data_IF_645697738390
#
_entry.id   IF_645697738390
#
_cell.length_a   1.000
_cell.length_b   1.000
_cell.length_c   1.000
_cell.angle_alpha   90.00
_cell.angle_beta   90.00
_cell.angle_gamma   90.00
#
_symmetry.space_group_name_H-M   'P 1'
#
loop_
_entity.id
_entity.type
_entity.pdbx_description
1 polymer ?
#
# COMPACT_ATOMS: atom_id res chain seq x y z
N UNK A 1 -9.54 -11.24 8.00
CA UNK A 1 -9.21 -11.13 9.23
C UNK A 1 -7.63 -10.84 9.37
N UNK A 2 -6.93 -10.24 10.48
CA UNK A 2 -5.37 -10.39 10.75
C UNK A 2 -4.71 -11.52 11.82
N UNK A 3 -4.07 -12.21 11.51
CA UNK A 3 -3.85 -13.06 12.86
C UNK A 3 -2.15 -13.11 13.10
N UNK A 4 -2.35 -12.97 14.72
CA UNK A 4 -0.95 -12.78 14.73
C UNK A 4 -0.34 -14.18 16.04
N UNK A 5 0.93 -14.18 15.23
CA UNK A 5 1.54 -15.64 15.49
C UNK A 5 2.50 -15.68 16.40
N UNK A 6 3.42 -16.48 17.25
CA UNK A 6 4.44 -16.03 17.82
C UNK A 6 5.70 -16.55 16.91
N UNK A 7 7.18 -15.89 17.17
CA UNK A 7 8.05 -16.54 16.38
C UNK A 7 8.32 -18.25 16.13
N UNK A 8 7.57 -18.75 17.03
CA UNK A 8 8.08 -20.06 16.90
C UNK A 8 6.44 -20.47 16.07
N UNK A 9 5.49 -19.87 15.51
CA UNK A 9 4.73 -20.16 14.92
C UNK A 9 3.41 -20.38 15.66
N UNK A 10 3.84 -20.12 16.97
CA UNK A 10 2.20 -20.81 17.62
C UNK A 10 1.28 -19.42 17.61
N UNK A 11 -0.09 -19.79 17.70
CA UNK A 11 -1.27 -18.55 17.73
C UNK A 11 -1.22 -18.26 18.55
N UNK A 12 -1.25 -16.70 18.51
CA UNK A 12 -1.78 -15.74 19.73
C UNK A 12 -2.90 -15.59 19.79
N UNK A 13 -3.51 -14.59 19.00
CA UNK A 13 -5.03 -13.81 18.73
C UNK A 13 -4.99 -13.75 17.06
N UNK A 14 -6.11 -13.32 16.84
CA UNK A 14 -6.97 -12.77 15.65
C UNK A 14 -7.94 -11.90 15.75
N UNK A 15 -8.27 -10.72 14.90
CA UNK A 15 -9.16 -9.81 15.34
C UNK A 15 -9.32 -9.68 13.44
N UNK A 16 -10.94 -8.92 13.50
CA UNK A 16 -11.39 -8.68 12.21
C UNK A 16 -12.08 -9.78 10.98
N UNK A 17 -13.07 -8.93 10.84
CA UNK A 17 -14.21 -9.92 9.83
C UNK A 17 -14.35 -9.28 8.81
N UNK A 18 -15.32 -10.06 7.79
CA UNK A 18 -16.10 -9.28 6.99
C UNK A 18 -16.58 -8.28 6.81
N UNK A 19 -16.40 -6.99 6.41
CA UNK A 19 -17.49 -5.68 6.36
C UNK A 19 -16.44 -4.70 6.15
N UNK A 20 -17.43 -3.13 6.68
CA UNK A 20 -16.87 -2.04 6.07
C UNK A 20 -16.41 -0.81 7.49
N UNK A 21 -16.99 -1.65 8.61
CA UNK A 21 -16.96 -1.00 9.73
C UNK A 21 -15.42 -1.02 10.29
N UNK A 22 -15.13 -0.17 11.20
CA UNK A 22 -13.55 -0.41 11.66
C UNK A 22 -13.16 -1.51 12.53
N UNK A 23 -12.37 -2.01 12.28
CA UNK A 23 -12.24 -3.62 12.49
C UNK A 23 -12.67 -4.46 11.65
N UNK A 24 -13.68 -4.49 10.86
CA UNK A 24 -13.67 -5.19 9.43
C UNK A 24 -12.91 -5.10 8.37
N UNK A 25 -12.85 -5.83 7.40
CA UNK A 25 -11.90 -5.78 6.18
C UNK A 25 -12.22 -6.71 4.79
N UNK A 26 -12.37 -5.86 3.62
CA UNK A 26 -12.14 -6.76 2.35
C UNK A 26 -11.35 -6.34 1.34
N UNK A 27 -10.37 -7.62 1.73
CA UNK A 27 -9.20 -7.78 0.94
C UNK A 27 -8.22 -7.09 2.02
N UNK A 28 -7.78 -7.45 3.36
CA UNK A 28 -6.81 -6.83 3.51
C UNK A 28 -5.52 -7.56 3.09
N UNK A 29 -4.89 -6.99 2.35
CA UNK A 29 -3.43 -7.14 1.34
C UNK A 29 -2.15 -7.23 1.72
N UNK A 30 -2.04 -6.07 2.27
CA UNK A 30 -0.48 -5.94 2.87
C UNK A 30 -0.48 -5.19 4.76
N UNK A 31 0.60 -5.06 5.68
CA UNK A 31 0.40 -5.10 6.54
C UNK A 31 2.21 -4.60 6.74
N UNK A 32 2.31 -3.45 7.36
CA UNK A 32 3.66 -2.81 8.13
C UNK A 32 3.33 -2.32 9.26
N UNK A 33 4.52 -1.95 10.36
CA UNK A 33 4.69 -1.55 11.28
C UNK A 33 5.47 -0.38 11.20
N UNK A 34 4.49 0.53 11.76
CA UNK A 34 5.39 2.55 11.97
C UNK A 34 6.57 2.00 13.10
N UNK A 35 7.75 3.04 13.34
CA UNK A 35 8.42 2.97 14.59
C UNK A 35 7.72 3.18 15.95
N UNK A 36 6.37 3.29 15.97
CA UNK A 36 5.62 3.33 17.22
C UNK A 36 5.12 2.10 17.68
N UNK A 37 5.32 1.22 16.37
CA UNK A 37 4.71 -0.23 16.70
C UNK A 37 3.40 -0.39 16.61
N UNK A 38 2.54 0.21 15.63
CA UNK A 38 1.36 0.74 15.35
C UNK A 38 1.37 -0.37 14.19
N UNK A 39 0.16 -1.15 13.93
CA UNK A 39 0.00 -2.21 12.95
C UNK A 39 -0.50 -1.30 11.70
N UNK A 40 -0.03 -0.62 10.59
CA UNK A 40 -0.64 -0.36 9.06
C UNK A 40 -1.42 -1.61 8.28
N UNK A 41 -2.45 -1.92 8.18
CA UNK A 41 -3.08 -2.45 7.51
C UNK A 41 -3.99 -1.87 5.74
N UNK A 42 -3.39 -2.38 5.22
CA UNK A 42 -3.98 -1.93 3.54
C UNK A 42 -5.37 -2.78 3.37
N UNK A 43 -6.56 -2.53 3.63
CA UNK A 43 -7.67 -2.77 3.55
C UNK A 43 -8.47 -2.39 1.74
N UNK A 44 -8.09 -2.95 1.08
CA UNK A 44 -7.60 -2.92 -0.32
C UNK A 44 -8.98 -2.63 -1.21
N UNK A 45 -10.06 -3.76 -0.70
CA UNK A 45 -11.63 -3.76 -1.12
C UNK A 45 -12.19 -2.39 0.14
N UNK A 46 -11.78 -1.59 0.81
CA UNK A 46 -12.85 -0.79 1.49
C UNK A 46 -11.94 0.36 1.00
N UNK A 47 -10.46 0.38 0.30
CA UNK A 47 -9.82 1.51 -0.26
C UNK A 47 -9.59 2.51 1.05
N UNK A 48 -8.86 1.85 1.99
CA UNK A 48 -8.20 2.86 3.14
C UNK A 48 -7.08 1.77 4.18
N UNK A 49 -6.48 2.99 4.56
CA UNK A 49 -5.37 1.82 5.36
C UNK A 49 -6.09 1.86 6.58
N UNK A 50 -6.46 1.14 7.49
CA UNK A 50 -6.70 0.81 9.23
C UNK A 50 -5.26 0.67 10.19
N UNK A 51 -5.23 0.95 11.10
CA UNK A 51 -4.26 1.55 12.18
C UNK A 51 -4.45 0.90 13.10
N UNK A 52 -3.46 -0.36 13.51
CA UNK A 52 -3.94 -1.09 15.10
C UNK A 52 -2.96 -0.84 15.98
N UNK A 53 -3.36 -1.21 17.50
CA UNK A 53 -2.22 -1.74 18.14
C UNK A 53 -1.71 -2.80 18.01
N UNK A 54 -0.77 -3.36 18.75
CA UNK A 54 -0.46 -5.08 18.86
C UNK A 54 -1.15 -5.71 19.40
N UNK A 55 -1.96 -5.50 20.14
CA UNK A 55 -3.79 -5.93 21.03
C UNK A 55 -4.79 -6.32 19.77
N UNK A 56 -4.56 -5.88 18.69
CA UNK A 56 -5.42 -5.50 17.85
C UNK A 56 -7.14 -4.34 17.89
N UNK A 57 -6.46 -3.16 19.06
CA UNK A 57 -7.40 -2.02 19.11
C UNK A 57 -7.33 -1.21 17.89
N UNK A 58 -8.34 -0.98 16.97
CA UNK A 58 -8.59 0.12 16.39
C UNK A 58 -7.63 1.08 16.58
N UNK A 59 -6.90 2.04 16.09
CA UNK A 59 -6.62 3.36 16.45
C UNK A 59 -6.98 4.35 15.51
N UNK A 60 -6.89 4.46 13.92
CA UNK A 60 -7.33 5.02 12.92
C UNK A 60 -7.58 4.93 11.83
N UNK A 61 -7.83 5.03 10.97
CA UNK A 61 -8.47 5.12 9.10
C UNK A 61 -8.01 6.01 8.80
N UNK A 62 -7.58 6.06 7.01
CA UNK A 62 -6.45 6.64 5.90
C UNK A 62 -7.59 6.48 4.80
N UNK A 63 -8.01 7.62 4.07
CA UNK A 63 -9.02 7.03 3.17
C UNK A 63 -8.31 7.50 2.14
N UNK A 64 -7.23 8.40 1.97
CA UNK A 64 -6.21 9.41 1.00
C UNK A 64 -5.61 8.41 -0.19
N UNK A 65 -5.29 6.62 0.27
CA UNK A 65 -4.42 5.88 -0.05
C UNK A 65 -5.45 5.24 -1.49
N UNK A 66 -6.15 5.21 -1.68
CA UNK A 66 -6.87 4.51 -2.79
C UNK A 66 -6.98 3.09 -1.99
N UNK A 67 -6.98 2.26 -3.62
CA UNK A 67 -6.57 0.85 -3.44
C UNK A 67 -5.29 -0.35 -3.11
N UNK A 68 -4.75 0.26 -2.30
CA UNK A 68 -3.76 -0.25 -1.75
C UNK A 68 -3.29 -1.54 -1.96
N UNK A 69 -2.20 -2.55 -2.74
CA UNK A 69 -1.83 -3.46 -2.90
C UNK A 69 -0.68 -3.85 -1.88
N UNK A 70 0.56 -2.58 -1.60
CA UNK A 70 1.06 -2.79 -0.61
C UNK A 70 1.95 -1.61 -0.33
N UNK A 71 2.46 -1.54 0.99
CA UNK A 71 2.79 -0.13 1.67
C UNK A 71 4.24 -0.39 2.49
N UNK A 72 4.99 0.27 2.28
CA UNK A 72 6.13 0.54 3.27
C UNK A 72 6.45 1.58 4.18
N UNK A 73 7.02 1.48 5.02
CA UNK A 73 7.31 2.45 6.21
C UNK A 73 8.96 2.39 6.27
N UNK A 74 9.18 3.79 6.16
CA UNK A 74 10.75 4.50 6.29
C UNK A 74 11.21 4.64 7.57
N UNK A 75 12.12 4.36 7.87
CA UNK A 75 12.86 4.48 8.97
C UNK A 75 12.64 6.45 9.58
N UNK A 76 12.30 7.31 8.55
CA UNK A 76 11.71 8.57 8.42
C UNK A 76 10.47 8.72 8.63
N UNK A 77 9.71 7.61 9.04
CA UNK A 77 7.94 7.63 9.17
C UNK A 77 7.50 8.20 8.17
N UNK A 78 7.67 8.08 6.45
CA UNK A 78 6.86 8.17 5.62
C UNK A 78 6.13 7.06 4.83
N UNK A 79 5.25 6.81 4.65
CA UNK A 79 4.34 5.96 4.14
C UNK A 79 4.50 5.84 2.47
N UNK A 80 4.84 5.14 1.95
CA UNK A 80 4.87 4.66 0.90
C UNK A 80 3.93 3.72 0.43
N UNK A 81 2.54 4.14 -0.18
CA UNK A 81 1.50 2.94 -0.57
C UNK A 81 1.19 2.86 -2.18
N UNK A 82 1.01 1.69 -2.44
CA UNK A 82 0.65 1.33 -4.00
C UNK A 82 -0.21 1.16 -3.82
N UNK A 83 -1.15 1.77 -4.80
CA UNK A 83 -2.58 1.85 -5.59
C UNK A 83 -2.60 1.26 -6.46
N UNK A 84 -2.32 -0.36 -7.14
CA UNK A 84 -2.32 -1.39 -8.62
C UNK A 84 -3.70 -1.09 -8.93
N UNK A 85 -4.61 -1.05 -8.06
CA UNK A 85 -6.26 -1.51 -8.63
C UNK A 85 -7.35 0.04 -8.93
N UNK A 86 -6.96 1.22 -8.39
CA UNK A 86 -7.62 2.08 -9.05
C UNK A 86 -7.90 2.50 -10.50
N UNK A 87 -8.93 2.53 -10.91
CA UNK A 87 -9.20 2.45 -12.41
C UNK A 87 -11.08 3.15 -12.41
N UNK A 88 -11.54 2.89 -13.54
CA UNK A 88 -12.42 4.05 -13.96
C UNK A 88 -13.75 3.12 -13.67
N UNK A 89 -13.54 1.58 -13.04
CA UNK A 89 -14.66 0.90 -12.49
C UNK A 89 -14.70 0.55 -10.97
N UNK A 90 -13.53 0.61 -10.44
CA UNK A 90 -13.37 0.00 -9.43
C UNK A 90 -13.24 1.28 -7.94
N UNK A 91 -12.44 2.32 -8.65
CA UNK A 91 -12.45 3.87 -7.71
C UNK A 91 -12.47 4.31 -8.92
N UNK A 92 -13.90 5.21 -8.59
CA UNK A 92 -14.04 6.23 -10.39
C UNK A 92 -13.49 7.91 -9.65
N UNK A 93 -12.38 8.07 -10.65
CA UNK A 93 -11.54 9.43 -10.62
C UNK A 93 -10.46 9.39 -9.92
N UNK A 94 -10.44 8.07 -9.58
CA UNK A 94 -9.04 7.64 -9.03
C UNK A 94 -8.23 6.99 -10.16
N UNK A 95 -6.79 7.56 -10.02
CA UNK A 95 -5.18 6.87 -10.72
C UNK A 95 -4.71 5.81 -10.03
N UNK A 96 -4.45 4.92 -10.25
CA UNK A 96 -3.45 4.00 -9.85
C UNK A 96 -2.29 4.95 -9.51
N UNK A 97 -1.39 4.26 -8.70
CA UNK A 97 0.69 5.21 -8.57
C UNK A 97 0.85 4.92 -6.86
N UNK A 98 2.16 5.30 -7.07
CA UNK A 98 2.42 5.39 -5.26
C UNK A 98 1.88 6.71 -4.46
N UNK A 99 1.22 6.27 -3.85
CA UNK A 99 1.25 7.67 -2.77
C UNK A 99 2.07 7.74 -1.53
N UNK A 100 2.36 9.20 -1.27
CA UNK A 100 3.11 9.50 -0.38
C UNK A 100 2.79 9.99 0.45
N UNK A 101 2.80 9.69 2.09
CA UNK A 101 2.56 10.62 3.30
C UNK A 101 3.31 10.65 4.42
N UNK A 102 3.08 11.58 5.37
CA UNK A 102 4.01 11.20 6.84
C UNK A 102 3.21 10.06 7.30
N UNK A 103 3.30 9.63 8.28
CA UNK A 103 2.81 8.72 9.41
C UNK A 103 2.23 9.52 10.35
N UNK A 104 2.89 11.08 11.15
CA UNK A 104 2.22 11.48 12.35
C UNK A 104 0.91 12.49 11.21
N UNK A 105 0.60 12.72 10.13
CA UNK A 105 -0.39 13.16 10.00
C UNK A 105 -1.28 12.49 8.29
N UNK A 106 -2.77 12.78 8.42
CA UNK A 106 -3.44 12.07 6.91
C UNK A 106 -3.50 13.73 6.10
N UNK A 107 -2.13 13.20 5.23
CA UNK A 107 -1.83 13.95 4.10
C UNK A 107 -1.40 13.00 2.96
N UNK A 108 -1.54 13.59 2.01
CA UNK A 108 -0.37 13.38 0.73
C UNK A 108 0.64 14.57 0.67
N UNK A 109 1.68 14.40 0.81
CA UNK A 109 2.51 15.11 0.10
C UNK A 109 3.75 14.68 -1.64
N UNK A 110 2.95 13.33 -1.66
CA UNK A 110 3.82 12.99 -3.05
C UNK A 110 3.16 11.65 -3.76
N UNK A 111 3.14 12.19 -5.13
CA UNK A 111 1.92 10.90 -5.88
C UNK A 111 3.52 10.53 -6.85
N UNK A 112 3.93 9.24 -7.78
CA UNK A 112 4.46 8.63 -8.56
C UNK A 112 3.61 7.77 -9.28
N UNK A 113 3.05 8.60 -10.34
CA UNK A 113 2.00 7.78 -11.77
C UNK A 113 2.66 6.55 -11.92
N UNK A 114 2.18 5.56 -12.58
CA UNK A 114 2.62 4.30 -13.49
C UNK A 114 3.55 4.72 -14.49
N UNK A 115 4.19 4.08 -15.02
CA UNK A 115 5.15 4.37 -16.06
C UNK A 115 4.53 4.32 -17.29
N UNK A 116 4.49 5.81 -18.07
CA UNK A 116 3.70 6.03 -19.26
C UNK A 116 3.70 4.67 -20.55
N UNK A 117 4.60 4.06 -20.16
CA UNK A 117 5.00 3.48 -21.39
C UNK A 117 3.46 2.33 -21.69
N UNK A 118 2.74 2.04 -20.60
CA UNK A 118 1.60 1.43 -20.97
C UNK A 118 0.27 1.98 -20.97
N UNK A 119 -0.17 2.80 -22.70
CA UNK A 119 -0.90 3.65 -23.09
C UNK A 119 -1.77 2.44 -23.18
N UNK A 120 -2.08 1.24 -22.43
CA UNK A 120 -3.73 0.78 -22.48
C UNK A 120 -4.81 1.11 -21.95
N UNK A 121 -5.82 1.84 -21.55
CA UNK A 121 -7.15 2.26 -20.86
C UNK A 121 -7.39 1.53 -19.77
N UNK A 122 -6.70 0.66 -19.60
CA UNK A 122 -7.69 -0.33 -18.73
C UNK A 122 -6.91 -1.20 -17.72
N UNK A 123 -5.20 -1.55 -18.36
CA UNK A 123 -3.90 -1.91 -17.88
C UNK A 123 -3.18 -1.07 -16.98
N UNK A 124 -3.30 0.39 -16.73
CA UNK A 124 -2.05 0.55 -15.71
C UNK A 124 -1.92 -0.53 -14.68
N UNK A 125 -0.98 -0.97 -14.84
CA UNK A 125 -0.27 -1.63 -13.70
C UNK A 125 0.72 -1.23 -12.95
N UNK A 126 0.35 -0.45 -12.31
CA UNK A 126 0.84 -0.10 -11.02
C UNK A 126 1.66 -1.21 -10.52
N UNK A 127 2.88 -2.05 -10.04
CA UNK A 127 3.09 -3.01 -9.77
C UNK A 127 2.23 -3.18 -7.95
N UNK A 128 2.36 -4.51 -7.73
CA UNK A 128 1.47 -5.16 -5.76
C UNK A 128 2.80 -4.55 -5.03
N UNK A 129 3.69 -4.20 -5.37
CA UNK A 129 4.99 -4.31 -4.33
C UNK A 129 5.60 -2.89 -4.60
N UNK A 130 6.43 -1.96 -3.23
CA UNK A 130 7.12 -1.20 -3.25
C UNK A 130 8.29 -1.47 -2.14
N UNK A 131 8.95 -0.75 -2.67
CA UNK A 131 9.90 -0.79 -1.64
C UNK A 131 10.99 0.87 -1.49
N UNK A 132 11.52 1.36 -0.29
CA UNK A 132 12.65 1.95 -0.82
C UNK A 132 13.67 2.01 0.37
N UNK A 133 14.72 2.61 -0.95
CA UNK A 133 16.37 2.17 -0.06
C UNK A 133 16.68 3.45 0.47
N UNK A 134 17.86 3.48 1.07
CA UNK A 134 18.66 4.40 2.11
C UNK A 134 18.83 5.84 1.59
N UNK A 135 18.48 5.39 0.11
CA UNK A 135 18.84 6.95 -0.43
C UNK A 135 17.52 7.42 -0.90
N UNK A 136 16.31 6.69 -0.40
CA UNK A 136 15.06 7.47 -1.11
C UNK A 136 13.88 6.93 -2.44
N UNK A 137 15.15 6.41 -3.09
CA UNK A 137 14.48 5.68 -4.36
C UNK A 137 13.82 4.73 -3.83
N UNK A 138 12.77 4.67 -5.28
CA UNK A 138 11.15 3.86 -4.90
C UNK A 138 11.58 3.08 -5.81
N UNK A 139 11.12 1.79 -5.71
CA UNK A 139 11.58 0.65 -6.07
C UNK A 139 9.65 -0.13 -6.90
N UNK A 140 8.94 -0.27 -7.55
CA UNK A 140 7.80 -0.69 -7.70
C UNK A 140 7.82 -1.97 -8.56
N UNK A 141 7.45 -3.22 -7.89
CA UNK A 141 7.44 -4.41 -8.41
C UNK A 141 6.05 -4.38 -9.70
N UNK A 142 6.40 -3.75 -10.75
CA UNK A 142 5.12 -3.49 -11.62
C UNK A 142 4.34 -5.52 -12.15
N UNK A 143 3.60 -4.97 -12.08
CA UNK A 143 2.46 -6.38 -12.35
C UNK A 143 2.86 -6.55 -13.94
N UNK A 144 1.82 -8.08 -14.25
CA UNK A 144 2.82 -8.72 -15.29
C UNK A 144 3.45 -7.87 -16.64
N UNK A 145 4.41 -7.95 -16.81
CA UNK A 145 5.16 -7.60 -17.65
C UNK A 145 5.10 -8.48 -19.10
N UNK A 146 4.81 -9.94 -18.71
CA UNK A 146 4.65 -11.16 -18.97
C UNK A 146 3.49 -10.83 -20.13
N UNK A 147 2.69 -9.60 -20.03
CA UNK A 147 1.90 -9.63 -21.12
C UNK A 147 1.52 -8.64 -22.01
N UNK A 148 3.16 -7.28 -22.11
CA UNK A 148 3.48 -6.89 -22.94
C UNK A 148 4.65 -7.12 -22.87
N UNK A 149 5.15 -6.71 -24.82
CA UNK A 149 6.51 -6.46 -24.71
C UNK A 149 7.19 -5.46 -24.53
N UNK A 150 6.97 -4.91 -23.55
CA UNK A 150 7.57 -3.89 -23.05
C UNK A 150 7.27 -3.63 -21.62
N UNK A 151 8.47 -3.51 -20.95
CA UNK A 151 8.87 -3.76 -19.65
C UNK A 151 9.55 -4.26 -18.68
N UNK A 152 10.34 -4.10 -17.87
CA UNK A 152 10.85 -4.39 -16.42
C UNK A 152 10.04 -4.88 -15.73
N UNK A 153 9.82 -6.04 -14.80
CA UNK A 153 9.33 -6.77 -13.63
C UNK A 153 9.43 -5.77 -12.76
N UNK A 154 10.69 -5.05 -12.44
CA UNK A 154 10.30 -3.99 -11.76
C UNK A 154 11.43 -2.41 -12.06
N UNK A 155 10.86 -1.21 -11.65
CA UNK A 155 11.09 -0.71 -11.79
C UNK A 155 11.50 1.00 -10.33
N UNK A 156 12.27 1.72 -10.79
CA UNK A 156 13.39 2.11 -9.86
C UNK A 156 13.11 3.64 -10.17
N UNK A 157 12.31 4.74 -9.83
CA UNK A 157 12.33 5.81 -9.58
C UNK A 157 13.03 6.36 -8.63
N UNK A 158 14.15 7.24 -8.97
CA UNK A 158 15.40 7.78 -8.83
C UNK A 158 14.79 9.26 -7.80
N UNK A 159 15.19 9.72 -6.88
CA UNK A 159 15.35 10.77 -6.17
C UNK A 159 15.83 11.84 -7.62
N UNK A 160 16.05 13.13 -7.65
CA UNK A 160 16.40 13.60 -8.39
C UNK A 160 17.38 14.98 -7.41
N UNK A 161 18.93 14.36 -7.07
CA UNK A 161 19.41 15.32 -6.01
C UNK A 161 19.00 16.59 -6.36
N UNK A 162 18.43 17.80 -5.16
CA UNK A 162 18.13 18.77 -4.74
C UNK A 162 19.75 19.44 -4.42
#
# INVERSE_FOLDING_TARGET
>A
RIVKYSPDGEYIMEWGEIGTDHGQFRTPHALEFDAQGRLWVADRGNHRLEIFDQEGNYLESRYQYGRISDLFITEGEMVYAIDSESNRLRHINWRNGVRIGPVDRDVLVGFIPPWESDSRPNHGVTGEGVGVDEDGNVFVAEGPASLADAGSAFTKYAVDGM
#
